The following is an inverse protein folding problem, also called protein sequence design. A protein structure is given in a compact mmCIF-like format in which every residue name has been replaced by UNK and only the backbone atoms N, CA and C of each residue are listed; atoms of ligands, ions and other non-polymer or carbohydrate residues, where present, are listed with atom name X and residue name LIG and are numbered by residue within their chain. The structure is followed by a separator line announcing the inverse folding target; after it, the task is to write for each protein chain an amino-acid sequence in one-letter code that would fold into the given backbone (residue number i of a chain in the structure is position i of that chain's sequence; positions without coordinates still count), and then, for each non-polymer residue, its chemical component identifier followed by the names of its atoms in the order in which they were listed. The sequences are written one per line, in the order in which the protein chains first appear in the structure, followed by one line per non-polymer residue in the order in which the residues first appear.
data_IF_259431724601
#
_entry.id   IF_259431724601
#
_cell.length_a   1.000
_cell.length_b   1.000
_cell.length_c   1.000
_cell.angle_alpha   90.00
_cell.angle_beta   90.00
_cell.angle_gamma   90.00
#
_symmetry.space_group_name_H-M   'P 1'
#
loop_
_entity.id
_entity.type
_entity.pdbx_description
1 polymer ?
#
# COMPACT_ATOMS: atom_id res chain seq x y z
N UNK A 1 -2.83 18.14 -7.20
CA UNK A 1 -3.74 18.73 -5.68
C UNK A 1 -3.09 18.43 -4.53
N UNK A 2 -2.98 17.16 -3.54
CA UNK A 2 -1.93 17.10 -2.62
C UNK A 2 -0.69 17.07 -2.86
N UNK A 3 0.52 16.85 -4.11
CA UNK A 3 2.04 17.26 -4.13
C UNK A 3 1.81 18.94 -3.87
N UNK A 4 1.06 19.57 -5.40
CA UNK A 4 0.89 20.95 -5.22
C UNK A 4 1.09 21.53 -4.29
N UNK A 5 -0.27 21.20 -3.07
CA UNK A 5 -0.08 21.52 -1.48
C UNK A 5 0.85 22.01 -0.65
N UNK A 6 1.32 20.77 -0.71
CA UNK A 6 2.76 20.52 -0.24
C UNK A 6 4.04 20.64 -0.66
N UNK A 7 3.93 20.67 -1.49
CA UNK A 7 5.57 21.22 -2.54
C UNK A 7 5.19 22.60 -3.59
N UNK A 8 4.13 23.42 -3.71
CA UNK A 8 3.84 24.07 -4.68
C UNK A 8 4.24 23.94 -5.96
N UNK A 9 4.71 22.34 -6.67
CA UNK A 9 4.85 21.76 -7.83
C UNK A 9 4.55 20.53 -7.71
N UNK A 10 4.07 19.80 -8.67
CA UNK A 10 3.92 18.09 -9.20
C UNK A 10 4.27 17.78 -10.23
N UNK A 11 5.18 16.33 -10.41
CA UNK A 11 5.63 16.72 -11.76
C UNK A 11 4.47 15.96 -12.56
N UNK A 12 4.57 15.76 -14.31
CA UNK A 12 3.87 16.12 -15.29
C UNK A 12 3.27 14.55 -15.31
N UNK A 13 2.11 14.17 -15.88
CA UNK A 13 1.56 12.96 -16.22
C UNK A 13 2.19 12.19 -17.16
N UNK A 14 2.59 10.96 -17.95
CA UNK A 14 2.73 10.69 -19.25
C UNK A 14 1.94 9.08 -19.35
N UNK A 15 1.21 9.03 -19.78
CA UNK A 15 0.21 7.93 -19.74
C UNK A 15 0.50 7.41 -21.55
N UNK A 16 0.83 6.04 -21.22
CA UNK A 16 0.41 4.81 -22.90
C UNK A 16 -0.15 3.69 -22.72
N UNK A 17 -0.98 2.93 -23.85
CA UNK A 17 -1.54 2.51 -23.61
C UNK A 17 -1.49 1.39 -24.75
N UNK A 18 -1.70 0.53 -24.49
CA UNK A 18 -0.98 -1.17 -25.46
C UNK A 18 -1.80 -2.12 -25.09
N UNK A 19 -2.56 -2.30 -26.23
CA UNK A 19 -3.78 -3.15 -25.89
C UNK A 19 -3.53 -4.47 -26.93
N UNK A 20 -2.63 -5.58 -26.37
CA UNK A 20 -2.57 -6.67 -27.33
C UNK A 20 -4.09 -7.47 -27.79
N UNK A 21 -4.41 -7.65 -27.02
CA UNK A 21 -5.63 -8.05 -27.21
C UNK A 21 -7.29 -7.47 -28.48
N UNK A 22 -6.79 -6.16 -28.60
CA UNK A 22 -7.49 -5.34 -29.77
C UNK A 22 -6.72 -3.97 -29.85
N UNK A 23 -5.81 -3.85 -30.74
CA UNK A 23 -4.72 -2.39 -31.24
C UNK A 23 -5.84 -1.48 -31.29
N UNK A 24 -5.40 -0.44 -30.81
CA UNK A 24 -6.26 1.03 -30.71
C UNK A 24 -7.54 0.97 -30.49
N UNK A 25 -7.91 -0.32 -29.69
CA UNK A 25 -8.85 0.25 -28.45
C UNK A 25 -8.82 0.60 -27.20
N UNK A 26 -9.42 1.51 -26.22
CA UNK A 26 -8.92 1.93 -25.19
C UNK A 26 -8.87 0.60 -24.17
N UNK A 27 -8.38 0.31 -23.19
CA UNK A 27 -7.94 -0.50 -22.27
C UNK A 27 -9.60 -0.93 -21.73
N UNK A 28 -10.08 -1.63 -21.29
CA UNK A 28 -11.54 -1.70 -20.32
C UNK A 28 -11.24 -3.07 -19.21
N UNK A 29 -11.46 -3.24 -18.34
CA UNK A 29 -11.43 -4.43 -17.38
C UNK A 29 -12.96 -4.31 -16.72
N UNK A 30 -12.84 -5.54 -15.98
CA UNK A 30 -14.18 -5.70 -15.17
C UNK A 30 -13.14 -5.54 -14.23
N UNK A 31 -13.33 -4.59 -12.85
CA UNK A 31 -12.82 -4.51 -11.70
C UNK A 31 -13.76 -3.67 -10.77
N UNK A 32 -12.94 -3.45 -9.23
CA UNK A 32 -13.35 -2.08 -8.45
C UNK A 32 -13.11 -1.10 -8.60
N UNK A 33 -13.77 0.18 -8.99
CA UNK A 33 -12.54 0.88 -9.57
C UNK A 33 -11.74 1.68 -8.05
N UNK A 34 -12.80 1.61 -7.18
CA UNK A 34 -12.18 2.25 -5.81
C UNK A 34 -10.72 1.48 -5.05
N UNK A 35 -10.67 0.11 -5.57
CA UNK A 35 -9.55 -0.67 -5.39
C UNK A 35 -8.56 0.08 -6.28
N UNK A 36 -8.66 0.00 -7.36
CA UNK A 36 -7.72 0.56 -8.36
C UNK A 36 -7.31 1.72 -7.84
N UNK A 37 -7.99 3.12 -7.61
CA UNK A 37 -7.62 4.13 -7.08
C UNK A 37 -7.15 4.19 -6.58
N UNK A 38 -7.23 3.30 -5.03
CA UNK A 38 -6.41 3.74 -3.93
C UNK A 38 -4.97 2.70 -4.30
N UNK A 39 -4.78 2.36 -5.08
CA UNK A 39 -3.43 1.59 -5.42
C UNK A 39 -2.91 3.05 -6.75
N UNK A 40 -3.29 3.21 -7.42
CA UNK A 40 -2.65 4.14 -8.06
C UNK A 40 -2.34 5.41 -7.28
N UNK A 41 -3.45 5.87 -6.31
CA UNK A 41 -3.45 6.84 -5.91
C UNK A 41 -1.92 6.89 -4.35
N UNK A 42 -1.74 5.33 -3.54
CA UNK A 42 -0.74 5.42 -3.40
C UNK A 42 0.81 5.86 -3.99
N UNK A 43 1.10 4.99 -5.00
CA UNK A 43 2.45 5.05 -6.17
C UNK A 43 2.25 6.42 -6.83
N UNK A 44 1.18 7.27 -6.98
CA UNK A 44 1.41 8.14 -7.93
C UNK A 44 2.14 9.07 -6.56
N UNK A 45 1.88 9.13 -5.35
CA UNK A 45 2.14 9.99 -4.17
C UNK A 45 3.14 10.15 -3.73
N UNK A 46 3.62 8.35 -3.89
CA UNK A 46 4.99 8.20 -3.63
C UNK A 46 6.27 8.51 -5.11
N UNK A 47 5.71 8.35 -6.14
CA UNK A 47 6.98 8.65 -7.24
C UNK A 47 7.13 10.15 -7.43
N UNK A 48 6.00 11.27 -6.92
CA UNK A 48 5.73 12.34 -6.89
C UNK A 48 6.52 13.09 -5.82
N UNK A 49 6.34 12.44 -4.86
CA UNK A 49 7.33 12.74 -3.32
C UNK A 49 8.52 12.47 -3.58
N UNK A 50 9.21 11.14 -4.26
CA UNK A 50 10.62 10.74 -4.74
C UNK A 50 11.12 11.92 -5.31
N UNK A 51 10.07 12.09 -6.57
CA UNK A 51 11.31 12.83 -7.70
C UNK A 51 11.12 14.29 -6.73
N UNK A 52 10.05 15.26 -6.35
CA UNK A 52 10.31 16.16 -6.39
C UNK A 52 11.56 16.48 -4.79
N UNK A 53 11.60 15.59 -4.10
CA UNK A 53 12.24 15.76 -2.86
C UNK A 53 13.80 15.55 -3.62
N UNK A 54 14.04 14.87 -4.64
CA UNK A 54 15.35 14.80 -5.46
C UNK A 54 15.55 15.91 -6.10
N UNK A 55 14.34 16.67 -6.78
CA UNK A 55 14.89 17.92 -7.74
C UNK A 55 14.59 19.11 -7.28
N UNK A 56 13.98 18.87 -6.22
CA UNK A 56 14.01 20.51 -5.54
C UNK A 56 15.48 21.32 -5.61
N UNK A 57 16.31 20.62 -5.38
CA UNK A 57 17.35 21.00 -5.35
C UNK A 57 18.69 21.93 -6.53
N UNK A 58 17.68 21.05 -7.88
CA UNK A 58 18.72 20.75 -9.07
C UNK A 58 18.21 21.95 -9.87
N UNK A 59 19.05 22.21 -10.68
CA UNK A 59 18.65 23.27 -11.75
C UNK A 59 17.54 22.71 -12.84
N UNK A 60 17.87 21.10 -13.27
CA UNK A 60 16.65 20.47 -13.94
C UNK A 60 15.71 20.44 -13.71
N UNK A 61 14.46 20.14 -14.35
CA UNK A 61 13.13 20.49 -14.45
C UNK A 61 12.61 19.00 -13.78
N UNK A 62 11.94 19.30 -12.91
CA UNK A 62 11.41 17.76 -13.04
C UNK A 62 10.22 16.77 -13.99
N UNK A 63 11.38 15.71 -13.97
CA UNK A 63 10.59 14.72 -14.91
C UNK A 63 9.84 14.08 -14.68
N UNK A 64 8.77 14.11 -15.79
CA UNK A 64 7.79 13.01 -15.86
C UNK A 64 7.07 12.14 -15.00
N UNK A 65 6.56 11.45 -14.36
CA UNK A 65 5.97 10.19 -13.96
C UNK A 65 5.14 9.66 -15.30
N UNK A 66 5.85 8.37 -15.81
CA UNK A 66 5.44 7.56 -16.74
C UNK A 66 4.75 6.22 -16.25
N UNK A 67 3.19 6.27 -16.67
CA UNK A 67 2.90 5.02 -17.03
C UNK A 67 2.39 4.50 -18.05
N UNK A 68 2.97 3.27 -18.08
CA UNK A 68 2.17 2.31 -19.41
C UNK A 68 0.94 1.24 -19.00
N UNK A 69 0.16 1.28 -19.82
CA UNK A 69 -0.84 0.96 -19.07
C UNK A 69 -0.88 -0.72 -20.31
N UNK A 70 -1.17 -2.25 -20.03
CA UNK A 70 -1.09 -3.24 -21.27
C UNK A 70 -2.22 -3.83 -20.91
N UNK A 71 -2.53 -4.24 -21.95
CA UNK A 71 -3.77 -5.99 -21.97
C UNK A 71 -3.25 -6.96 -22.55
N UNK A 72 -2.63 -8.16 -22.40
CA UNK A 72 -2.70 -8.92 -22.24
C UNK A 72 -3.50 -10.47 -22.48
N UNK A 73 -3.78 -11.15 -22.35
CA UNK A 73 -4.95 -12.31 -22.77
C UNK A 73 -5.27 -13.11 -21.14
N UNK A 74 -4.28 -12.97 -20.57
CA UNK A 74 -4.47 -13.18 -18.51
C UNK A 74 -4.23 -12.47 -18.04
N UNK A 75 -3.03 -11.03 -18.36
CA UNK A 75 -2.83 -10.01 -17.35
C UNK A 75 -3.51 -8.40 -18.08
N UNK A 76 -4.06 -8.22 -16.82
CA UNK A 76 -4.12 -6.31 -17.36
C UNK A 76 -3.03 -5.91 -16.46
N UNK A 77 -1.85 -4.70 -16.73
CA UNK A 77 -0.32 -4.74 -15.74
C UNK A 77 -0.65 -3.10 -15.91
N UNK A 78 -0.54 -2.79 -15.20
CA UNK A 78 -0.24 -1.15 -14.90
C UNK A 78 1.54 -0.70 -14.03
N UNK A 79 2.11 -0.15 -14.96
CA UNK A 79 3.88 0.16 -14.97
C UNK A 79 3.48 1.69 -14.71
N UNK A 80 4.08 2.09 -13.47
CA UNK A 80 4.28 3.25 -13.10
C UNK A 80 5.97 3.47 -12.54
N UNK A 81 6.94 4.61 -13.71
CA UNK A 81 7.89 4.64 -13.54
C UNK A 81 8.26 6.04 -12.97
N UNK A 82 8.97 6.01 -12.03
CA UNK A 82 9.71 7.33 -11.74
C UNK A 82 11.03 7.66 -11.77
N UNK A 83 11.76 9.18 -11.82
CA UNK A 83 13.19 9.32 -11.67
C UNK A 83 13.66 9.61 -10.28
N UNK A 84 12.89 9.05 -9.57
CA UNK A 84 13.19 9.63 -7.98
C UNK A 84 14.26 9.21 -7.15
N UNK A 85 15.08 8.84 -7.89
CA UNK A 85 16.36 8.12 -7.19
C UNK A 85 16.72 6.91 -6.65
N UNK A 86 15.38 6.58 -6.64
CA UNK A 86 15.22 4.71 -6.50
C UNK A 86 15.75 4.62 -4.87
N UNK A 87 15.64 3.23 -4.72
CA UNK A 87 16.09 2.15 -3.64
C UNK A 87 17.05 1.45 -3.93
N UNK A 88 17.86 1.50 -2.71
CA UNK A 88 18.40 -0.05 -2.55
C UNK A 88 17.83 -0.88 -1.76
N UNK A 89 18.27 -2.42 -3.15
CA UNK A 89 17.88 -3.45 -2.89
C UNK A 89 17.56 -4.06 -1.99
N UNK A 90 18.52 -4.12 -1.09
CA UNK A 90 18.24 -4.79 0.48
C UNK A 90 16.96 -3.73 1.45
N UNK A 91 16.77 -2.70 0.93
CA UNK A 91 15.59 -2.05 1.61
C UNK A 91 14.10 -2.17 0.80
N UNK A 92 13.81 -2.38 -0.31
CA UNK A 92 12.77 -2.86 -0.92
C UNK A 92 11.97 -3.67 -0.21
N UNK A 93 12.32 -5.10 0.08
CA UNK A 93 10.85 -5.87 0.83
C UNK A 93 10.57 -5.20 2.39
N UNK A 94 11.32 -4.27 2.94
CA UNK A 94 11.14 -3.77 4.27
C UNK A 94 9.99 -2.44 3.28
N UNK A 95 9.76 -2.10 2.33
CA UNK A 95 8.39 -1.01 2.12
C UNK A 95 7.20 -2.05 2.28
N UNK A 96 7.37 -3.06 2.10
CA UNK A 96 5.78 -3.86 1.97
C UNK A 96 6.04 -3.78 3.81
N UNK A 97 6.42 -3.70 4.67
CA UNK A 97 6.37 -3.79 6.30
C UNK A 97 5.63 -2.55 7.11
N UNK A 98 4.62 -3.13 7.54
CA UNK A 98 3.59 -2.20 7.98
C UNK A 98 4.37 -1.17 9.03
N UNK A 99 3.89 0.21 9.20
CA UNK A 99 4.62 1.21 9.82
C UNK A 99 6.11 1.59 9.71
N UNK A 100 7.10 0.58 8.29
CA UNK A 100 7.92 0.98 7.70
C UNK A 100 7.67 2.05 7.12
N UNK A 101 8.33 3.58 7.20
CA UNK A 101 8.29 4.79 5.88
C UNK A 101 9.55 5.65 6.75
N UNK A 102 10.45 5.96 5.40
CA UNK A 102 11.47 6.91 5.39
C UNK A 102 11.20 8.58 5.29
N UNK A 103 9.60 8.77 5.49
CA UNK A 103 9.53 9.87 5.94
C UNK A 103 9.85 10.64 7.51
N UNK A 104 9.76 11.39 8.07
CA UNK A 104 9.74 12.02 9.28
C UNK A 104 8.56 11.16 10.23
N UNK A 105 8.51 10.50 10.84
CA UNK A 105 7.55 10.23 11.47
C UNK A 105 6.46 11.51 12.51
N UNK A 106 5.72 11.91 11.50
CA UNK A 106 4.33 12.86 12.15
C UNK A 106 4.68 12.90 13.89
N UNK A 107 4.73 14.08 14.23
CA UNK A 107 4.94 14.87 15.78
C UNK A 107 3.83 14.33 16.68
N UNK A 108 3.48 13.08 17.31
CA UNK A 108 2.56 12.78 18.52
C UNK A 108 3.27 14.18 19.58
N UNK A 109 2.96 15.00 19.28
CA UNK A 109 3.08 16.14 20.35
C UNK A 109 2.14 15.69 21.19
N UNK A 110 2.18 15.93 22.73
CA UNK A 110 1.22 15.97 23.82
C UNK A 110 -0.09 16.71 23.84
N UNK A 111 -0.15 17.96 23.02
CA UNK A 111 -1.66 18.67 22.36
C UNK A 111 -1.90 17.86 21.12
N UNK A 112 -0.92 16.89 20.67
CA UNK A 112 -2.05 15.83 19.60
C UNK A 112 -1.66 14.50 20.18
N UNK A 113 -2.52 14.31 20.92
CA UNK A 113 -2.83 12.83 21.17
C UNK A 113 -3.68 12.12 20.00
N UNK A 114 -2.68 11.14 19.73
CA UNK A 114 -4.16 10.13 18.66
C UNK A 114 -4.89 9.79 18.86
N UNK A 115 -6.00 11.15 19.10
CA UNK A 115 -7.15 10.91 19.85
C UNK A 115 -7.47 9.24 20.02
N UNK A 116 -7.66 9.09 21.68
CA UNK A 116 -8.43 7.28 21.45
C UNK A 116 -9.26 7.20 21.30
N UNK A 117 -10.11 8.47 20.80
CA UNK A 117 -11.11 8.68 19.52
C UNK A 117 -11.73 9.88 19.20
N UNK A 118 -12.11 9.35 17.85
CA UNK A 118 -11.61 11.08 17.29
C UNK A 118 -11.59 11.00 15.58
N UNK A 119 -11.25 10.05 15.16
CA UNK A 119 -11.07 9.46 13.85
C UNK A 119 -12.75 8.89 13.64
N UNK A 120 -13.48 8.42 13.87
CA UNK A 120 -14.65 8.36 13.82
C UNK A 120 -14.99 6.72 12.79
N UNK A 121 -13.27 6.21 12.66
CA UNK A 121 -13.37 4.81 12.14
C UNK A 121 -13.76 3.42 12.52
N UNK A 122 -12.96 3.89 14.09
CA UNK A 122 -12.83 2.46 14.94
C UNK A 122 -14.35 1.42 14.80
N UNK A 123 -15.10 2.08 15.31
CA UNK A 123 -16.85 1.74 15.12
C UNK A 123 -17.18 1.15 14.01
N UNK A 124 -17.25 2.20 12.97
CA UNK A 124 -17.12 1.30 11.35
C UNK A 124 -16.48 0.44 10.93
N UNK A 125 -15.21 0.47 11.23
CA UNK A 125 -14.20 -0.84 10.58
C UNK A 125 -14.36 -1.80 11.63
N UNK A 126 -14.92 -1.84 12.47
CA UNK A 126 -15.33 -3.08 13.51
C UNK A 126 -16.51 -3.33 13.31
N UNK A 127 -17.43 -2.69 13.02
CA UNK A 127 -18.83 -3.30 12.71
C UNK A 127 -18.55 -3.88 10.66
N UNK A 128 -17.93 -3.25 9.80
CA UNK A 128 -17.41 -3.82 9.14
C UNK A 128 -17.03 -5.65 8.98
N UNK A 129 -15.79 -5.74 10.17
CA UNK A 129 -15.37 -6.60 10.06
C UNK A 129 -16.64 -8.12 10.86
N UNK A 130 -17.58 -7.51 11.42
CA UNK A 130 -18.29 -7.50 12.66
C UNK A 130 -19.42 -8.47 11.35
N UNK A 131 -19.97 -7.86 10.52
CA UNK A 131 -20.78 -7.70 9.40
C UNK A 131 -20.24 -8.60 8.12
N UNK A 132 -19.35 -8.95 7.96
CA UNK A 132 -18.30 -9.44 7.40
C UNK A 132 -18.38 -11.21 7.39
N UNK A 133 -18.42 -11.22 9.06
CA UNK A 133 -18.63 -12.42 9.58
C UNK A 133 -20.22 -12.91 10.01
N UNK A 134 -20.68 -12.19 9.21
CA UNK A 134 -22.10 -12.32 9.14
C UNK A 134 -23.12 -11.79 10.35
N UNK A 135 -21.99 -11.14 11.21
CA UNK A 135 -22.43 -10.42 12.56
C UNK A 135 -22.70 -9.33 12.22
N UNK A 136 -23.03 -8.27 13.34
CA UNK A 136 -23.33 -7.15 13.50
C UNK A 136 -22.53 -6.47 15.36
N UNK A 137 -22.05 -4.87 15.16
CA UNK A 137 -21.97 -4.43 16.08
C UNK A 137 -22.87 -3.61 16.46
N UNK A 138 -23.35 -3.83 17.79
CA UNK A 138 -24.87 -3.19 18.12
C UNK A 138 -24.56 -2.07 19.00
N UNK A 139 -24.70 -1.04 19.88
CA UNK A 139 -24.21 0.25 20.82
C UNK A 139 -25.77 0.67 21.50
N UNK A 140 -25.93 0.06 22.78
CA UNK A 140 -27.22 0.68 23.78
C UNK A 140 -26.34 1.72 24.51
N UNK A 141 -26.96 2.73 24.59
CA UNK A 141 -26.73 4.09 25.21
C UNK A 141 -27.91 4.52 26.28
N UNK A 142 -27.12 4.73 27.21
CA UNK A 142 -28.18 5.55 28.42
C UNK A 142 -27.76 6.73 29.07
N UNK A 143 -28.03 7.65 28.64
CA UNK A 143 -27.74 9.19 28.52
C UNK A 143 -27.26 8.94 30.45
N UNK A 144 -25.96 9.88 30.58
CA UNK A 144 -26.01 9.85 32.22
C UNK A 144 -25.34 9.05 32.97
N UNK A 145 -25.44 7.12 32.37
CA UNK A 145 -25.32 6.15 32.61
C UNK A 145 -23.90 5.15 32.56
N UNK A 146 -23.85 5.35 31.28
CA UNK A 146 -22.73 4.96 30.06
C UNK A 146 -23.60 4.28 28.60
N UNK A 147 -22.47 3.58 28.01
CA UNK A 147 -22.69 3.07 26.72
C UNK A 147 -22.24 1.18 26.42
N UNK A 148 -23.53 0.66 26.27
CA UNK A 148 -22.79 -0.81 26.03
C UNK A 148 -22.64 -1.13 24.26
N UNK A 149 -21.65 -2.37 24.60
CA UNK A 149 -21.27 -2.72 22.76
C UNK A 149 -21.31 -3.75 23.23
N UNK A 150 -22.52 -4.32 22.29
CA UNK A 150 -22.26 -5.98 21.79
C UNK A 150 -22.33 -5.97 20.55
N UNK A 151 -20.94 -7.36 20.59
CA UNK A 151 -20.50 -7.50 19.56
C UNK A 151 -21.31 -9.22 19.01
N UNK A 152 -21.87 -9.34 17.96
CA UNK A 152 -22.51 -10.83 18.30
C UNK A 152 -21.78 -11.34 16.00
N UNK A 153 -21.62 -12.68 16.01
CA UNK A 153 -21.45 -13.21 14.72
C UNK A 153 -22.10 -14.41 14.58
N UNK A 154 -22.50 -14.72 13.16
CA UNK A 154 -23.40 -15.91 12.84
C UNK A 154 -22.36 -17.00 12.59
N UNK A 155 -23.17 -17.91 13.31
CA UNK A 155 -22.17 -19.33 13.29
C UNK A 155 -23.03 -19.65 12.34
N UNK A 156 -22.33 -19.56 10.69
CA UNK A 156 -22.59 -20.29 9.62
C UNK A 156 -23.38 -20.47 8.90
N UNK A 157 -23.40 -20.50 7.41
CA UNK A 157 -22.77 -20.91 6.37
C UNK A 157 -23.15 -20.18 4.95
N UNK A 158 -22.62 -20.86 4.36
CA UNK A 158 -22.46 -20.60 2.22
C UNK A 158 -22.76 -19.06 2.21
N UNK A 159 -21.85 -18.47 1.22
CA UNK A 159 -21.86 -17.11 0.34
C UNK A 159 -22.00 -16.00 0.95
N UNK A 160 -20.26 -15.19 0.96
CA UNK A 160 -20.38 -13.77 1.69
C UNK A 160 -20.06 -13.40 0.42
N UNK A 161 -19.75 -12.03 0.39
CA UNK A 161 -19.09 -10.93 -0.61
C UNK A 161 -20.02 -10.27 -1.68
N UNK A 162 -20.44 -8.88 -1.31
CA UNK A 162 -20.50 -7.99 -1.57
C UNK A 162 -19.98 -7.07 -1.15
N UNK A 163 -19.46 -6.08 -1.07
CA UNK A 163 -18.39 -5.00 -0.33
C UNK A 163 -17.98 -3.30 -1.32
N UNK A 164 -18.77 -2.58 -2.08
CA UNK A 164 -17.80 -1.40 -1.42
C UNK A 164 -18.49 -0.28 -2.29
N UNK A 165 -19.72 0.54 -1.27
CA UNK A 165 -19.77 2.21 -1.60
C UNK A 165 -19.74 2.59 -0.88
N UNK A 166 -18.39 3.84 -0.33
CA UNK A 166 -18.82 4.74 1.06
C UNK A 166 -19.31 6.46 0.74
N UNK A 167 -19.86 5.92 1.91
CA UNK A 167 -21.00 6.82 2.14
C UNK A 167 -20.52 8.23 2.90
N UNK A 168 -19.30 8.39 3.27
CA UNK A 168 -18.67 9.59 3.84
C UNK A 168 -19.08 10.92 2.95
N UNK A 169 -19.44 11.98 4.18
CA UNK A 169 -19.07 13.33 3.36
C UNK A 169 -17.97 13.80 2.61
N UNK A 170 -17.90 13.89 1.51
CA UNK A 170 -16.32 15.19 1.09
C UNK A 170 -15.98 15.75 1.93
N UNK A 171 -15.17 15.82 2.42
CA UNK A 171 -14.79 16.73 3.60
C UNK A 171 -14.07 18.14 2.87
N UNK A 172 -14.32 19.08 3.78
CA UNK A 172 -14.51 20.85 3.41
C UNK A 172 -13.30 20.63 3.49
N UNK A 173 -12.50 21.57 2.25
CA UNK A 173 -10.85 21.65 2.48
C UNK A 173 -10.77 23.15 3.12
N UNK A 174 -10.58 23.23 4.38
CA UNK A 174 -9.93 24.12 5.03
C UNK A 174 -8.67 23.96 4.84
N UNK A 175 -7.91 25.41 4.39
CA UNK A 175 -6.70 25.30 4.11
C UNK A 175 -5.59 25.27 4.75
N UNK A 176 -5.91 24.76 6.05
CA UNK A 176 -4.80 24.91 7.21
C UNK A 176 -4.03 23.75 7.54
N UNK A 177 -5.23 22.33 6.85
CA UNK A 177 -4.40 20.81 7.30
C UNK A 177 -4.34 19.71 6.40
N UNK A 178 -3.41 19.82 5.82
CA UNK A 178 -3.14 18.82 5.08
C UNK A 178 -2.73 17.84 5.44
N UNK A 179 -3.42 16.27 5.02
CA UNK A 179 -2.67 15.34 6.09
C UNK A 179 -1.21 15.14 5.56
N UNK A 180 -0.59 14.41 5.72
CA UNK A 180 0.99 14.07 5.66
C UNK A 180 1.12 13.63 4.54
N UNK A 181 1.89 13.58 3.01
CA UNK A 181 1.99 12.76 2.12
C UNK A 181 2.43 11.47 2.37
N UNK A 182 3.23 11.30 3.33
CA UNK A 182 3.63 10.23 3.74
C UNK A 182 4.03 10.42 5.43
N UNK A 183 4.08 9.17 5.96
CA UNK A 183 4.89 9.14 7.04
C UNK A 183 4.08 7.95 8.03
N UNK A 184 2.70 7.36 7.74
CA UNK A 184 2.49 6.25 8.23
C UNK A 184 2.87 4.92 7.62
N UNK A 185 3.50 4.93 7.07
CA UNK A 185 3.92 3.44 6.70
C UNK A 185 2.91 2.14 6.18
N UNK A 186 1.54 2.84 5.30
CA UNK A 186 0.95 1.55 5.51
C UNK A 186 0.28 1.76 3.57
N UNK A 187 0.82 2.54 3.28
CA UNK A 187 -0.24 2.79 1.41
C UNK A 187 0.71 1.24 0.67
N UNK A 188 1.78 1.06 1.04
CA UNK A 188 2.60 0.43 0.17
C UNK A 188 1.97 -1.41 -0.01
N UNK A 189 1.70 -1.39 1.72
CA UNK A 189 1.16 -2.85 2.21
C UNK A 189 -0.22 -3.24 1.78
N UNK A 190 -0.88 -1.92 2.50
CA UNK A 190 -2.27 -2.36 1.61
C UNK A 190 -2.63 -2.26 0.66
N UNK A 191 -1.99 -1.44 -0.51
CA UNK A 191 -1.82 -1.84 -1.84
C UNK A 191 -1.62 -2.87 -2.25
N UNK A 192 -0.94 -3.36 -2.04
CA UNK A 192 -1.02 -4.63 -2.70
C UNK A 192 -1.53 -5.97 -2.09
N UNK A 193 -2.65 -5.63 -0.60
CA UNK A 193 -3.22 -6.23 -0.31
C UNK A 193 -5.07 -5.45 -1.28
N UNK A 194 -4.93 -5.04 -2.22
CA UNK A 194 -6.08 -4.85 -2.85
C UNK A 194 -5.31 -5.31 -4.31
N UNK A 195 -4.71 -5.29 -4.90
CA UNK A 195 -3.71 -6.21 -5.69
C UNK A 195 -3.85 -7.46 -5.44
N UNK A 196 -3.85 -8.06 -4.64
CA UNK A 196 -3.97 -9.81 -4.10
C UNK A 196 -5.38 -10.17 -3.98
N UNK A 197 -5.95 -9.44 -3.19
CA UNK A 197 -7.40 -9.78 -3.59
C UNK A 197 -7.93 -10.12 -4.18
N UNK A 198 -8.30 -9.99 -5.56
CA UNK A 198 -8.78 -10.54 -6.91
C UNK A 198 -7.08 -11.35 -7.87
N UNK A 199 -6.84 -12.18 -7.34
CA UNK A 199 -5.36 -13.21 -7.74
C UNK A 199 -3.96 -11.98 -8.13
N UNK A 200 -4.13 -10.56 -8.27
CA UNK A 200 -3.39 -10.31 -8.66
C UNK A 200 -2.24 -9.83 -8.14
N UNK A 201 -0.87 -9.10 -8.05
CA UNK A 201 0.13 -8.66 -7.12
C UNK A 201 0.49 -6.85 -7.47
N UNK A 202 1.17 -6.92 -6.65
CA UNK A 202 1.71 -5.24 -6.91
C UNK A 202 3.61 -5.55 -6.44
N UNK A 203 4.07 -5.31 -7.66
CA UNK A 203 5.73 -5.20 -7.39
C UNK A 203 6.31 -4.01 -7.45
N UNK A 204 7.28 -4.04 -6.79
CA UNK A 204 8.36 -2.89 -7.05
C UNK A 204 9.50 -3.43 -7.40
N UNK A 205 10.11 -2.75 -8.39
CA UNK A 205 12.23 -2.76 -8.83
C UNK A 205 12.39 -1.27 -9.13
N UNK A 206 13.85 -1.32 -8.37
CA UNK A 206 14.18 -0.04 -7.98
C UNK A 206 15.51 -0.12 -8.96
N UNK A 207 16.11 0.96 -9.04
CA UNK A 207 17.42 1.06 -9.72
C UNK A 207 18.32 1.81 -9.12
N UNK A 208 18.88 1.77 -7.84
CA UNK A 208 19.40 3.08 -7.05
C UNK A 208 20.63 3.76 -8.02
N UNK A 209 19.88 5.53 -7.79
CA UNK A 209 20.48 6.66 -8.14
C UNK A 209 20.10 6.88 -9.10
N UNK A 210 19.03 5.98 -9.64
CA UNK A 210 18.04 6.65 -11.20
C UNK A 210 16.46 6.64 -10.39
N UNK A 211 15.82 5.57 -9.86
CA UNK A 211 14.27 5.74 -10.24
C UNK A 211 13.49 4.44 -10.18
N UNK A 212 12.15 4.32 -10.15
CA UNK A 212 11.65 3.29 -9.35
C UNK A 212 10.30 3.05 -10.18
N UNK A 213 10.20 1.47 -10.80
CA UNK A 213 9.21 1.04 -11.52
C UNK A 213 7.79 0.10 -10.59
N UNK A 214 7.12 0.54 -10.37
CA UNK A 214 6.00 0.17 -9.63
C UNK A 214 4.82 -0.62 -10.06
N UNK A 215 4.62 -1.98 -10.69
CA UNK A 215 3.84 -2.75 -11.59
C UNK A 215 2.58 -3.11 -10.51
N UNK A 216 1.36 -2.68 -11.42
CA UNK A 216 0.41 -3.23 -10.61
C UNK A 216 0.08 -4.61 -11.32
N UNK A 217 -0.26 -5.74 -11.08
CA UNK A 217 -0.91 -6.67 -12.02
C UNK A 217 -2.09 -6.97 -11.40
N UNK A 218 -3.16 -7.00 -12.58
CA UNK A 218 -4.59 -7.55 -12.35
C UNK A 218 -4.96 -8.44 -13.39
N UNK A 219 -5.80 -9.66 -12.78
CA UNK A 219 -6.28 -10.66 -14.08
C UNK A 219 -7.23 -9.72 -14.88
N UNK A 220 -7.11 -10.60 -16.24
CA UNK A 220 -7.54 -9.22 -17.80
C UNK A 220 -9.07 -10.17 -17.68
N UNK A 221 -9.22 -11.04 -16.96
CA UNK A 221 -10.99 -12.16 -16.97
C UNK A 221 -10.93 -11.93 -15.70
N UNK A 222 -12.54 -11.24 -15.85
CA UNK A 222 -13.15 -11.62 -14.15
C UNK A 222 -13.38 -13.35 -14.08
N UNK A 223 -13.79 -14.03 -14.62
CA UNK A 223 -13.63 -15.30 -14.25
C UNK A 223 -12.47 -16.27 -13.58
N UNK A 224 -11.15 -15.42 -13.49
CA UNK A 224 -10.09 -15.23 -13.11
C UNK A 224 -9.52 -14.89 -11.75
N UNK A 225 -10.70 -13.77 -11.50
CA UNK A 225 -10.64 -12.81 -10.75
C UNK A 225 -11.29 -13.34 -9.16
N UNK A 226 -11.06 -14.62 -8.48
CA UNK A 226 -11.26 -14.79 -7.84
C UNK A 226 -10.93 -14.34 -6.18
N UNK A 227 -11.68 -14.25 -5.07
CA UNK A 227 -11.19 -13.84 -3.85
C UNK A 227 -10.14 -13.84 -3.36
N UNK A 228 -8.88 -14.03 -2.81
CA UNK A 228 -7.88 -14.59 -2.05
C UNK A 228 -8.18 -13.94 -0.47
N UNK A 229 -8.60 -15.02 0.21
CA UNK A 229 -9.47 -15.27 1.79
C UNK A 229 -7.94 -15.92 2.37
N UNK A 230 -8.13 -15.40 3.55
CA UNK A 230 -7.39 -15.85 4.90
C UNK A 230 -8.04 -16.98 5.59
N UNK A 231 -7.44 -18.26 5.08
CA UNK A 231 -8.46 -19.34 5.57
C UNK A 231 -7.63 -20.23 7.36
N UNK A 232 -8.15 -19.73 8.37
CA UNK A 232 -7.78 -19.91 9.82
C UNK A 232 -7.64 -21.51 9.76
N UNK A 233 -6.47 -22.04 10.13
CA UNK A 233 -6.12 -23.56 10.14
C UNK A 233 -5.18 -23.92 10.25
N UNK A 234 -4.61 -25.49 10.81
CA UNK A 234 -3.22 -25.43 11.29
C UNK A 234 -2.09 -24.87 10.46
N UNK A 235 -1.80 -24.66 9.42
CA UNK A 235 -0.63 -24.14 8.64
C UNK A 235 -0.82 -22.34 9.06
N UNK A 236 -2.04 -21.81 9.20
CA UNK A 236 -2.07 -20.65 9.85
C UNK A 236 -1.45 -20.75 11.36
N UNK A 237 -2.32 -21.67 12.03
CA UNK A 237 -1.29 -21.03 13.20
C UNK A 237 -0.31 -21.59 13.77
N UNK A 238 0.42 -22.69 12.84
CA UNK A 238 2.05 -22.55 13.24
C UNK A 238 2.96 -21.85 12.91
N UNK A 239 2.33 -20.46 11.73
CA UNK A 239 2.98 -19.00 11.87
C UNK A 239 2.77 -18.28 13.16
N UNK A 240 2.26 -18.53 13.70
CA UNK A 240 1.97 -18.11 15.32
C UNK A 240 2.63 -18.92 16.74
N UNK A 241 3.01 -20.09 16.13
CA UNK A 241 3.90 -20.76 16.96
C UNK A 241 5.41 -21.14 16.62
N UNK A 242 5.54 -20.59 15.41
CA UNK A 242 7.03 -20.64 15.10
C UNK A 242 7.83 -20.02 16.04
N UNK A 243 8.84 -20.72 16.43
CA UNK A 243 10.17 -20.27 17.43
C UNK A 243 11.10 -19.54 16.66
N UNK A 244 11.85 -19.01 17.02
CA UNK A 244 13.43 -18.34 16.38
C UNK A 244 14.36 -19.68 16.25
N UNK A 245 14.40 -20.01 14.18
CA UNK A 245 15.15 -21.01 14.30
C UNK A 245 16.51 -20.21 13.54
N UNK A 246 17.81 -21.54 13.49
CA UNK A 246 18.57 -20.82 12.79
C UNK A 246 18.61 -20.21 11.79
N UNK A 247 19.19 -19.01 11.38
CA UNK A 247 19.72 -19.55 9.53
C UNK A 247 19.83 -20.08 8.88
N UNK A 248 19.04 -20.79 8.01
CA UNK A 248 19.32 -21.35 6.98
C UNK A 248 20.52 -21.32 6.10
N UNK A 249 21.00 -20.02 6.23
CA UNK A 249 22.61 -19.60 5.21
C UNK A 249 22.98 -18.80 6.00
N UNK A 250 24.59 -18.77 5.81
CA UNK A 250 25.46 -18.43 6.63
C UNK A 250 25.64 -17.11 6.77
N UNK A 251 25.35 -16.07 8.15
CA UNK A 251 25.62 -14.64 8.04
C UNK A 251 27.16 -14.64 8.57
N UNK A 252 27.68 -13.56 7.64
CA UNK A 252 29.28 -13.42 7.85
C UNK A 252 29.44 -12.34 9.35
N UNK A 253 30.80 -12.95 10.10
CA UNK A 253 31.21 -12.01 11.22
C UNK A 253 30.44 -10.22 10.66
N UNK A 254 30.08 -9.59 11.87
CA UNK A 254 30.02 -8.12 11.84
C UNK A 254 32.02 -7.61 11.74
N UNK A 255 32.31 -8.05 12.29
CA UNK A 255 34.20 -8.03 12.26
C UNK A 255 35.24 -9.46 11.33
N UNK A 256 34.90 -9.10 9.90
CA UNK A 256 35.27 -9.75 9.12
C UNK A 256 36.92 -9.64 9.52
N UNK A 257 37.90 -11.32 9.77
CA UNK A 257 39.24 -10.89 10.34
C UNK A 257 40.11 -10.09 9.17
N UNK A 258 40.86 -9.35 8.99
CA UNK A 258 41.76 -9.08 7.76
C UNK A 258 42.95 -9.90 7.39
N UNK A 259 42.63 -10.37 6.07
CA UNK A 259 43.15 -10.83 5.24
C UNK A 259 44.80 -10.61 4.62
N UNK A 260 44.66 -9.28 4.77
CA UNK A 260 45.93 -8.95 4.06
C UNK A 260 47.47 -9.06 4.99
N UNK A 261 46.87 -9.20 6.17
CA UNK A 261 48.18 -9.08 7.24
C UNK A 261 48.94 -10.69 6.84
N UNK A 262 48.93 -11.84 6.07
CA UNK A 262 48.73 -12.73 5.78
C UNK A 262 49.54 -12.77 4.55
N UNK A 263 49.90 -12.01 3.83
CA UNK A 263 50.50 -12.02 2.36
C UNK A 263 51.93 -11.55 2.35
N UNK A 264 52.09 -10.86 4.25
CA UNK A 264 53.79 -10.49 3.89
C UNK A 264 54.74 -11.63 4.86
N UNK A 265 54.80 -13.10 4.36
CA UNK A 265 55.43 -14.21 4.62
C UNK A 265 55.59 -14.88 3.59
N UNK A 266 55.45 -14.68 2.96
CA UNK A 266 56.10 -15.54 1.29
C UNK A 266 57.37 -14.56 0.99
#
# INVERSE_FOLDING_TARGET
MLCEQYYLVAPELEVEEFNAKAPNKPIQVVYVPSHLFHMLFELFKNSMRATVELYEDRKEGYPAVKTLVTLGKEDLSIKISDLGGGVPLRKIDRLFNYMYSTAPRPSLEPTRAAPLAGFGYGLPISRLYARYFQGDLKLCSMEGVGTDAVIYLKALSNRLFNYMYSTAPRPSLEPTRAAPLAGFGYGLPISRLYARYFQGDLKLYSMEGVGTDAVIYLKALSSESFERLLVFNKSAWRHYKSTAEADDWSNPSSEPRDASKYKAKQ
#
